data_IF_081989961998
#
_entry.id   IF_081989961998
#
_cell.length_a   1.000
_cell.length_b   1.000
_cell.length_c   1.000
_cell.angle_alpha   90.00
_cell.angle_beta   90.00
_cell.angle_gamma   90.00
#
_symmetry.space_group_name_H-M   'P 1'
#
loop_
_entity.id
_entity.type
_entity.pdbx_description
1 polymer ?
#
# COMPACT_ATOMS: atom_id res chain seq x y z
N UNK A 1 -10.95 26.12 -0.68
CA UNK A 1 -9.45 25.22 -1.23
C UNK A 1 -10.50 23.87 -1.25
N UNK A 2 -10.18 23.14 -2.53
CA UNK A 2 -10.80 21.72 -2.48
C UNK A 2 -9.66 20.84 -2.18
N UNK A 3 -9.15 20.28 -1.09
CA UNK A 3 -8.70 18.90 -0.79
C UNK A 3 -8.92 18.25 -0.66
N UNK A 4 -9.67 17.55 -1.71
CA UNK A 4 -10.20 16.23 -1.71
C UNK A 4 -9.12 14.91 -2.14
N UNK A 5 -9.08 13.78 -1.52
CA UNK A 5 -8.01 12.90 -1.38
C UNK A 5 -6.85 13.24 -0.35
N UNK A 6 -6.53 14.25 -0.13
CA UNK A 6 -5.66 14.67 1.48
C UNK A 6 -6.35 13.91 2.63
N UNK A 7 -5.29 13.28 3.64
CA UNK A 7 -5.65 12.92 4.88
C UNK A 7 -5.48 14.19 5.87
N UNK A 8 -5.47 15.18 5.56
CA UNK A 8 -5.12 16.35 5.52
C UNK A 8 -4.13 16.68 6.78
N UNK A 9 -4.34 17.60 7.88
CA UNK A 9 -2.48 18.13 8.48
C UNK A 9 -3.00 16.91 10.17
N UNK A 10 -1.68 17.14 10.78
CA UNK A 10 -1.29 16.21 11.72
C UNK A 10 -2.38 17.02 12.70
N UNK A 11 -3.02 16.06 13.89
CA UNK A 11 -4.01 16.79 15.01
C UNK A 11 -3.03 17.44 15.68
N UNK A 12 -3.52 18.56 16.61
CA UNK A 12 -3.11 19.27 17.63
C UNK A 12 -2.26 18.65 18.93
N UNK A 13 -0.73 18.37 19.30
CA UNK A 13 -0.40 17.82 19.82
C UNK A 13 0.59 16.35 19.12
N UNK A 14 -0.08 16.24 17.67
CA UNK A 14 1.12 15.16 16.82
C UNK A 14 1.36 16.42 15.80
N UNK A 15 2.91 15.56 15.04
CA UNK A 15 3.36 16.06 13.86
C UNK A 15 3.54 14.80 12.80
N UNK A 16 3.58 15.13 11.75
CA UNK A 16 3.60 14.56 10.42
C UNK A 16 5.19 14.49 9.64
N UNK A 17 6.01 13.64 9.59
CA UNK A 17 7.47 13.76 8.65
C UNK A 17 7.02 12.55 7.64
N UNK A 18 7.88 13.34 6.63
CA UNK A 18 8.42 12.70 5.67
C UNK A 18 9.73 11.47 5.70
N UNK A 19 10.23 10.47 5.12
CA UNK A 19 11.59 9.89 5.21
C UNK A 19 11.51 9.28 3.86
N UNK A 20 12.94 9.33 3.50
CA UNK A 20 13.61 8.58 2.31
C UNK A 20 13.48 6.94 2.70
N UNK A 21 14.31 6.60 1.90
CA UNK A 21 14.85 4.93 1.87
C UNK A 21 15.95 4.57 2.49
N UNK A 22 16.68 6.15 3.10
CA UNK A 22 17.89 5.96 3.61
C UNK A 22 17.44 6.75 5.06
N UNK A 23 15.91 7.13 5.43
CA UNK A 23 15.99 7.73 6.64
C UNK A 23 15.55 8.84 6.74
N UNK A 24 16.02 9.62 5.49
CA UNK A 24 16.56 11.09 5.92
C UNK A 24 15.30 11.82 5.44
N UNK A 25 14.70 12.74 6.59
CA UNK A 25 13.86 13.79 6.33
C UNK A 25 13.68 14.25 5.13
N UNK A 26 12.46 14.35 4.46
CA UNK A 26 12.12 15.11 3.11
C UNK A 26 11.26 16.04 3.29
N UNK A 27 12.15 17.82 2.80
CA UNK A 27 11.65 18.89 3.33
C UNK A 27 10.93 19.77 2.14
N UNK A 28 11.37 18.88 1.05
CA UNK A 28 10.62 19.20 -0.04
C UNK A 28 8.92 18.96 -0.54
N UNK A 29 8.20 19.75 -1.23
CA UNK A 29 7.10 19.79 -1.45
C UNK A 29 6.91 18.72 -2.35
N UNK A 30 5.50 18.00 -2.65
CA UNK A 30 5.44 16.98 -3.50
C UNK A 30 6.35 15.71 -4.10
N UNK A 31 7.23 15.69 -2.60
CA UNK A 31 8.00 14.15 -2.73
C UNK A 31 7.47 12.89 -1.98
N UNK A 32 7.57 12.22 -2.79
CA UNK A 32 7.08 10.87 -1.76
C UNK A 32 7.89 10.19 -0.84
N UNK A 33 7.77 10.03 0.38
CA UNK A 33 8.55 9.67 0.84
C UNK A 33 7.41 8.57 2.34
N UNK A 34 8.13 7.48 3.37
CA UNK A 34 7.71 7.09 4.03
C UNK A 34 6.80 8.11 4.82
N UNK A 35 5.17 8.15 5.48
CA UNK A 35 4.74 8.86 6.31
C UNK A 35 5.37 8.56 7.99
N UNK A 36 5.74 9.65 8.76
CA UNK A 36 6.05 9.02 10.39
C UNK A 36 5.09 10.01 11.13
N UNK A 37 4.54 9.32 11.65
CA UNK A 37 3.52 10.21 12.87
C UNK A 37 4.64 10.05 14.41
N UNK A 38 4.60 11.21 14.93
CA UNK A 38 5.26 11.34 16.13
C UNK A 38 4.05 12.52 17.10
N UNK A 39 4.08 11.85 18.03
CA UNK A 39 2.89 12.30 18.98
C UNK A 39 2.62 11.53 20.28
N UNK A 40 2.66 12.35 21.68
CA UNK A 40 2.45 11.98 22.52
C UNK A 40 1.14 10.53 22.90
N UNK A 41 0.16 10.52 22.03
CA UNK A 41 -1.23 9.91 21.72
C UNK A 41 -0.49 8.43 20.80
N UNK A 42 0.48 8.52 20.47
CA UNK A 42 1.11 6.88 19.75
C UNK A 42 0.70 6.03 21.13
N UNK A 43 0.43 5.03 20.51
CA UNK A 43 0.47 3.50 20.72
C UNK A 43 1.37 2.88 21.27
N UNK A 44 1.90 2.29 22.42
CA UNK A 44 2.59 1.69 22.57
C UNK A 44 3.44 0.51 21.99
N UNK A 45 2.70 -0.14 21.34
CA UNK A 45 2.72 -1.02 20.82
C UNK A 45 1.97 -2.09 20.44
N UNK A 46 2.19 -3.23 19.60
CA UNK A 46 1.26 -4.25 19.16
C UNK A 46 1.66 -5.34 20.51
N UNK A 47 0.22 -5.84 20.41
CA UNK A 47 -0.17 -7.24 21.59
C UNK A 47 -0.61 -8.47 20.82
N UNK A 48 0.10 -9.21 21.01
CA UNK A 48 -0.42 -10.73 20.50
C UNK A 48 -1.02 -11.44 21.06
N UNK A 49 0.07 -11.17 22.25
CA UNK A 49 -0.17 -12.64 23.41
C UNK A 49 -0.27 -11.56 24.85
N UNK A 50 -0.42 -12.07 26.32
CA UNK A 50 -0.73 -11.72 27.30
C UNK A 50 0.50 -11.04 27.89
N UNK A 51 1.61 -11.54 27.20
CA UNK A 51 3.18 -11.13 27.71
C UNK A 51 3.29 -10.00 27.20
N UNK A 52 3.05 -9.60 25.98
CA UNK A 52 2.97 -8.38 25.30
C UNK A 52 2.84 -7.36 26.08
N UNK A 53 2.07 -7.37 26.44
CA UNK A 53 1.25 -6.52 27.50
C UNK A 53 2.25 -5.46 28.77
N UNK A 54 3.18 -6.21 29.11
CA UNK A 54 3.98 -6.08 29.98
C UNK A 54 5.57 -5.63 29.43
N UNK A 55 5.81 -5.75 27.45
CA UNK A 55 6.85 -5.10 27.28
C UNK A 55 6.84 -3.47 27.01
N UNK A 56 6.27 -2.64 27.82
CA UNK A 56 6.09 -1.01 27.21
C UNK A 56 5.90 -0.45 26.28
N UNK A 57 6.37 0.61 26.40
CA UNK A 57 5.75 1.82 25.08
C UNK A 57 7.68 1.38 24.24
N UNK A 58 7.00 0.51 23.12
CA UNK A 58 7.90 0.30 22.25
C UNK A 58 8.18 1.14 20.73
N UNK A 59 7.32 2.06 20.81
CA UNK A 59 6.91 2.96 19.39
C UNK A 59 7.88 4.62 20.53
N UNK A 60 7.88 4.69 21.43
CA UNK A 60 8.30 5.60 21.97
C UNK A 60 8.15 6.97 21.31
N UNK A 61 6.67 7.09 21.34
CA UNK A 61 6.28 8.06 20.56
C UNK A 61 6.55 8.41 18.96
N UNK A 62 6.98 7.52 18.54
CA UNK A 62 7.16 7.20 16.43
C UNK A 62 6.23 6.40 16.66
N UNK A 63 5.90 6.79 15.07
CA UNK A 63 5.01 5.47 14.02
C UNK A 63 5.43 5.94 12.70
N UNK A 64 5.82 4.67 12.68
CA UNK A 64 6.34 4.45 10.99
C UNK A 64 5.51 3.56 10.45
N UNK A 65 4.51 4.62 9.70
CA UNK A 65 3.16 4.35 9.38
C UNK A 65 3.05 2.90 8.13
N UNK A 66 3.89 2.46 7.79
CA UNK A 66 4.21 1.82 6.46
C UNK A 66 3.48 2.63 5.08
N UNK A 67 2.94 3.67 5.11
CA UNK A 67 2.04 4.26 4.10
C UNK A 67 3.17 4.78 3.43
N UNK A 68 3.27 5.16 2.34
CA UNK A 68 3.75 6.15 1.01
C UNK A 68 2.90 7.62 1.18
N UNK A 69 3.51 8.45 1.07
CA UNK A 69 2.73 10.20 1.30
C UNK A 69 3.64 11.50 0.91
N UNK A 70 3.03 12.14 0.21
CA UNK A 70 3.40 13.79 -0.33
C UNK A 70 2.97 14.68 0.37
N UNK A 71 3.33 15.82 0.72
CA UNK A 71 3.03 17.18 1.49
C UNK A 71 2.80 18.18 0.79
N UNK A 72 1.87 18.79 -0.12
CA UNK A 72 2.03 19.73 -0.51
C UNK A 72 2.06 20.89 -0.21
N UNK A 73 2.29 22.13 -0.91
CA UNK A 73 3.08 23.40 -1.24
C UNK A 73 2.19 24.32 0.46
N UNK A 74 1.18 23.59 0.49
CA UNK A 74 0.58 24.31 1.65
C UNK A 74 0.20 23.41 3.12
N UNK A 75 0.89 22.20 3.02
CA UNK A 75 0.93 21.36 4.19
C UNK A 75 0.37 20.01 4.28
N UNK A 76 -1.01 20.30 3.53
CA UNK A 76 -2.01 19.04 3.07
C UNK A 76 -0.95 17.81 2.66
N UNK A 77 -1.57 16.85 3.36
CA UNK A 77 -0.99 15.28 3.31
C UNK A 77 -1.66 14.46 1.96
N UNK A 78 -1.22 13.56 1.46
CA UNK A 78 -2.13 12.79 0.77
C UNK A 78 -1.10 11.34 0.28
N UNK A 79 -2.20 10.28 0.91
CA UNK A 79 -1.25 8.63 0.55
C UNK A 79 -1.26 8.42 -0.79
N UNK A 80 -0.19 8.11 -0.99
CA UNK A 80 0.05 7.32 -2.76
C UNK A 80 0.32 5.66 -2.56
N UNK A 81 0.57 5.07 -1.50
CA UNK A 81 0.38 3.71 -1.08
C UNK A 81 0.99 3.21 -0.13
N UNK A 82 1.19 2.02 0.23
CA UNK A 82 1.77 1.25 0.88
C UNK A 82 3.22 0.93 0.54
N UNK A 83 4.35 1.21 1.74
CA UNK A 83 6.09 0.81 1.04
C UNK A 83 5.73 -0.63 1.20
N UNK A 84 4.99 -1.87 1.55
CA UNK A 84 5.02 -3.08 1.11
C UNK A 84 4.48 -3.27 -0.05
N UNK A 85 3.65 -2.79 -0.28
CA UNK A 85 2.91 -3.00 -1.31
C UNK A 85 3.26 -2.40 -2.76
N UNK A 86 4.50 -2.46 -3.18
CA UNK A 86 5.32 -1.83 -4.46
C UNK A 86 6.21 -3.23 -4.98
N UNK A 87 6.70 -3.32 -6.08
CA UNK A 87 7.60 -4.79 -6.76
C UNK A 87 7.92 -3.64 -7.44
N UNK A 88 9.45 -4.21 -8.09
CA UNK A 88 10.22 -3.23 -9.13
C UNK A 88 9.87 -4.95 -10.25
N UNK A 89 9.55 -4.84 -11.28
CA UNK A 89 9.61 -5.32 -12.35
C UNK A 89 9.87 -4.57 -13.40
N UNK A 90 11.46 -5.15 -13.95
CA UNK A 90 12.39 -4.94 -14.34
C UNK A 90 12.69 -3.60 -14.08
N UNK A 91 13.06 -2.93 -13.25
CA UNK A 91 13.69 -1.64 -12.87
C UNK A 91 12.26 -0.87 -12.63
N UNK A 92 11.29 -0.99 -13.06
CA UNK A 92 9.95 -0.36 -13.22
C UNK A 92 9.20 -0.31 -11.55
N UNK A 93 9.06 0.65 -10.30
CA UNK A 93 8.81 0.61 -9.33
C UNK A 93 7.18 0.34 -9.63
N UNK A 94 6.05 -0.24 -9.59
CA UNK A 94 4.70 -0.60 -9.36
C UNK A 94 4.00 -0.48 -8.19
N UNK A 95 3.00 0.28 -8.08
CA UNK A 95 2.48 -0.09 -6.93
C UNK A 95 1.05 -1.14 -6.92
N UNK A 96 0.81 -2.44 -6.24
CA UNK A 96 -0.10 -3.15 -6.24
C UNK A 96 -1.64 -2.21 -6.06
N UNK A 97 -1.72 -1.69 -5.08
CA UNK A 97 -2.79 -1.00 -4.49
C UNK A 97 -3.34 -0.41 -6.19
N UNK A 98 -2.81 0.61 -6.90
CA UNK A 98 -2.76 0.90 -8.07
C UNK A 98 -3.34 0.08 -9.79
N UNK A 99 -2.60 -0.82 -9.38
CA UNK A 99 -3.03 -2.08 -10.09
C UNK A 99 -3.96 -2.69 -10.22
N UNK A 100 -4.31 -2.81 -8.79
CA UNK A 100 -6.32 -3.52 -8.17
C UNK A 100 -6.87 -2.21 -8.40
N UNK A 101 -6.67 -1.06 -8.73
CA UNK A 101 -7.89 0.09 -8.64
C UNK A 101 -7.61 0.34 -10.16
N UNK A 102 -6.46 -0.35 -10.93
CA UNK A 102 -7.57 -0.02 -12.41
C UNK A 102 -8.04 -1.72 -12.81
N UNK A 103 -7.56 -3.08 -12.34
CA UNK A 103 -8.20 -3.96 -12.71
C UNK A 103 -9.89 -4.33 -12.08
N UNK A 104 -10.14 -3.27 -10.94
CA UNK A 104 -11.57 -3.19 -10.40
C UNK A 104 -12.85 -2.68 -10.85
N UNK A 105 -12.26 -2.18 -12.17
CA UNK A 105 -13.00 -1.77 -12.83
C UNK A 105 -13.56 -2.71 -13.80
N UNK A 106 -13.00 -3.66 -13.99
CA UNK A 106 -13.06 -4.79 -15.19
C UNK A 106 -13.69 -6.05 -14.61
N UNK A 107 -13.52 -6.64 -13.18
CA UNK A 107 -13.87 -7.15 -12.38
C UNK A 107 -14.29 -7.28 -11.00
N UNK A 108 -15.15 -8.19 -10.70
CA UNK A 108 -16.13 -8.24 -9.88
C UNK A 108 -15.33 -8.09 -8.61
N UNK A 109 -14.08 -8.82 -8.32
CA UNK A 109 -12.76 -9.12 -6.91
C UNK A 109 -11.89 -9.00 -7.58
N UNK A 110 -10.78 -8.27 -7.10
CA UNK A 110 -9.58 -8.45 -7.50
C UNK A 110 -8.23 -8.99 -6.13
N UNK A 111 -7.00 -9.02 -5.99
CA UNK A 111 -5.93 -8.80 -5.18
C UNK A 111 -5.04 -9.03 -6.07
N UNK A 112 -3.72 -8.09 -5.71
CA UNK A 112 -2.20 -8.47 -6.47
C UNK A 112 -1.92 -8.63 -5.30
N UNK A 113 -0.56 -9.54 -5.55
CA UNK A 113 0.55 -9.61 -4.71
C UNK A 113 1.55 -9.93 -5.81
N UNK A 114 3.06 -10.11 -5.31
CA UNK A 114 4.04 -10.72 -5.81
C UNK A 114 5.61 -10.25 -5.45
N UNK A 115 6.91 -10.80 -6.06
CA UNK A 115 7.47 -10.77 -5.74
C UNK A 115 8.67 -9.73 -6.76
N UNK A 116 9.57 -9.31 -6.81
CA UNK A 116 10.59 -8.41 -7.73
C UNK A 116 10.61 -9.40 -9.05
N UNK A 117 10.10 -8.79 -9.96
CA UNK A 117 10.32 -9.00 -11.51
C UNK A 117 8.86 -10.12 -11.74
N UNK A 118 7.91 -10.27 -10.91
CA UNK A 118 6.82 -11.28 -11.07
C UNK A 118 5.42 -10.56 -10.26
N UNK A 119 4.80 -10.19 -11.15
CA UNK A 119 3.08 -10.19 -10.58
C UNK A 119 2.20 -10.80 -10.57
N UNK A 120 1.04 -11.17 -9.75
CA UNK A 120 -0.07 -12.01 -9.75
C UNK A 120 -1.23 -11.32 -9.10
N UNK A 121 -1.91 -11.53 -10.22
CA UNK A 121 -3.52 -10.79 -10.25
C UNK A 121 -4.54 -11.64 -9.94
N UNK A 122 -4.84 -11.69 -8.50
CA UNK A 122 -6.08 -12.99 -8.42
C UNK A 122 -7.29 -12.21 -9.08
N UNK A 123 -8.23 -13.10 -9.59
CA UNK A 123 -9.73 -12.35 -10.02
C UNK A 123 -10.85 -13.40 -9.35
N UNK A 124 -11.87 -12.95 -9.73
CA UNK A 124 -12.90 -14.01 -9.10
C UNK A 124 -13.57 -14.40 -10.52
N UNK A 125 -13.22 -13.73 -11.50
CA UNK A 125 -14.40 -13.55 -12.81
C UNK A 125 -13.11 -14.73 -13.63
N UNK A 126 -13.57 -16.16 -14.20
CA UNK A 126 -13.00 -16.64 -14.97
C UNK A 126 -12.91 -15.83 -16.51
N UNK A 127 -13.91 -15.53 -16.87
CA UNK A 127 -14.07 -15.06 -18.27
C UNK A 127 -13.78 -13.75 -17.90
N UNK A 128 -13.25 -12.81 -16.85
CA UNK A 128 -12.18 -11.77 -17.50
C UNK A 128 -10.61 -11.79 -17.32
N UNK A 129 -10.49 -12.73 -17.33
CA UNK A 129 -8.64 -13.41 -17.58
C UNK A 129 -7.94 -12.41 -18.89
N UNK A 130 -8.37 -12.34 -19.81
CA UNK A 130 -8.01 -12.43 -20.79
C UNK A 130 -8.26 -10.92 -21.18
N UNK A 131 -8.91 -10.20 -20.63
CA UNK A 131 -9.45 -8.71 -20.66
C UNK A 131 -8.28 -8.06 -19.62
N UNK A 132 -8.28 -8.48 -18.26
CA UNK A 132 -7.92 -8.09 -17.93
C UNK A 132 -6.23 -8.00 -18.17
N UNK A 133 -5.76 -9.27 -18.81
CA UNK A 133 -4.50 -9.02 -19.44
C UNK A 133 -3.86 -8.20 -20.52
N UNK A 134 -4.88 -7.63 -21.33
CA UNK A 134 -4.93 -6.88 -21.98
C UNK A 134 -4.96 -5.50 -21.61
N UNK A 135 -6.07 -5.19 -19.99
CA UNK A 135 -5.58 -4.38 -19.40
C UNK A 135 -4.00 -4.06 -18.85
N UNK A 136 -3.35 -4.91 -18.11
CA UNK A 136 -2.29 -4.57 -17.86
C UNK A 136 -1.21 -4.16 -18.88
N UNK A 137 -1.54 -4.86 -19.89
CA UNK A 137 -0.20 -4.60 -21.08
C UNK A 137 -1.03 -3.05 -21.57
N UNK A 138 -1.87 -2.71 -21.94
CA UNK A 138 -1.93 -1.88 -22.66
C UNK A 138 -2.24 -0.34 -21.90
N UNK A 139 -2.71 -0.52 -20.43
CA UNK A 139 -3.00 0.91 -18.85
C UNK A 139 -1.65 0.82 -18.18
N UNK A 140 -1.20 -0.21 -18.08
CA UNK A 140 -0.17 -0.38 -16.72
C UNK A 140 0.66 -0.35 -17.73
N UNK A 141 0.98 -0.59 -18.74
CA UNK A 141 2.43 -0.70 -19.71
C UNK A 141 2.87 -1.93 -19.32
N UNK A 142 2.79 -2.73 -18.08
CA UNK A 142 3.13 -3.98 -18.03
C UNK A 142 3.74 -5.13 -18.92
N UNK A 143 4.62 -5.54 -19.34
CA UNK A 143 5.52 -6.65 -20.14
C UNK A 143 4.49 -7.94 -19.64
N UNK A 144 4.14 -8.71 -20.80
CA UNK A 144 3.34 -9.50 -20.48
C UNK A 144 4.37 -11.05 -19.78
N UNK A 145 5.46 -10.99 -19.88
CA UNK A 145 6.13 -12.33 -19.25
C UNK A 145 6.65 -11.66 -17.90
N UNK A 146 6.25 -10.20 -17.07
CA UNK A 146 6.52 -9.96 -15.74
C UNK A 146 5.24 -10.07 -15.02
N UNK A 147 4.18 -10.82 -15.12
CA UNK A 147 2.57 -10.65 -14.62
C UNK A 147 2.29 -12.54 -15.41
N UNK A 148 1.05 -12.61 -14.27
CA UNK A 148 0.41 -13.71 -14.21
C UNK A 148 -1.40 -13.24 -13.83
N UNK A 149 -2.35 -13.69 -14.57
CA UNK A 149 -3.65 -13.46 -13.97
C UNK A 149 -4.18 -14.77 -14.09
N UNK A 150 -4.65 -15.12 -12.67
CA UNK A 150 -4.82 -16.23 -11.67
C UNK A 150 -6.44 -16.06 -11.27
N UNK A 151 -7.09 -17.38 -12.30
CA UNK A 151 -8.75 -17.41 -11.40
C UNK A 151 -8.53 -18.00 -9.20
N UNK A 152 -9.09 -16.99 -8.51
CA UNK A 152 -9.54 -17.38 -7.60
C UNK A 152 -11.07 -17.53 -7.34
N UNK A 153 -11.21 -18.71 -6.86
CA UNK A 153 -13.12 -18.98 -6.53
C UNK A 153 -13.46 -17.75 -5.27
N UNK A 154 -12.68 -17.48 -4.64
CA UNK A 154 -12.91 -16.43 -3.23
C UNK A 154 -11.39 -15.61 -2.71
N UNK A 155 -11.84 -14.46 -3.06
CA UNK A 155 -10.48 -13.50 -2.04
C UNK A 155 -10.47 -13.51 -0.65
N UNK A 156 -9.24 -14.11 -0.20
CA UNK A 156 -9.24 -14.66 1.52
C UNK A 156 -9.56 -12.90 2.14
N UNK A 157 -10.39 -13.36 2.97
CA UNK A 157 -9.99 -11.84 4.09
C UNK A 157 -10.47 -12.32 5.51
N UNK A 158 -10.49 -11.10 6.06
CA UNK A 158 -10.72 -11.47 7.70
C UNK A 158 -11.96 -11.24 7.78
N UNK A 159 -11.90 -11.73 8.90
CA UNK A 159 -13.47 -11.07 9.74
C UNK A 159 -14.47 -9.75 9.49
N UNK A 160 -13.02 -8.52 9.63
CA UNK A 160 -14.18 -7.27 8.96
C UNK A 160 -13.90 -7.01 7.99
N UNK A 161 -13.24 -7.80 7.04
CA UNK A 161 -13.52 -7.61 5.14
C UNK A 161 -12.37 -7.37 4.63
N UNK A 162 -11.19 -6.80 5.40
CA UNK A 162 -9.44 -6.50 4.76
C UNK A 162 -8.98 -8.21 4.16
N UNK A 163 -8.28 -7.96 2.79
CA UNK A 163 -7.52 -8.80 2.01
C UNK A 163 -6.76 -9.42 3.07
N UNK A 164 -6.45 -10.64 3.11
CA UNK A 164 -5.62 -11.42 4.05
C UNK A 164 -4.58 -11.84 2.46
N UNK A 165 -3.62 -10.92 2.44
CA UNK A 165 -2.44 -11.21 0.69
C UNK A 165 -1.52 -12.12 1.67
N UNK A 166 -1.07 -12.74 2.71
CA UNK A 166 -0.38 -13.64 3.02
C UNK A 166 -1.00 -15.00 2.29
N UNK A 167 -2.14 -14.99 2.04
CA UNK A 167 -2.95 -16.15 1.91
C UNK A 167 -3.16 -16.17 0.37
N UNK A 168 -2.56 -15.91 -0.27
CA UNK A 168 -2.11 -15.57 -1.79
C UNK A 168 -1.12 -15.62 -1.90
N UNK A 169 -0.96 -16.95 -2.55
CA UNK A 169 0.28 -17.91 -3.36
C UNK A 169 1.08 -17.32 -4.55
N UNK A 170 2.45 -16.79 -3.88
CA UNK A 170 3.29 -15.94 -5.07
C UNK A 170 3.93 -17.13 -6.24
N UNK A 171 3.40 -18.34 -6.08
CA UNK A 171 4.63 -19.49 -6.74
C UNK A 171 3.84 -20.23 -7.34
#
# INVERSE_FOLDING_TARGET
LNKVGSVGVAIPGGHFSLIDEDGMRIVSPNVEGELVYEGSNVFWGYAESLDDLFKGDENKGILYTGDLAYVDSEGFYYISGRKKRFLKLYGNRISLDFVESIVKDHCQECACVGSDDKLIVYVTDLDKIDSIKSVLSNRVLINPSAYEVRFIGKIPRTDSGKIIYSDLSII
#
